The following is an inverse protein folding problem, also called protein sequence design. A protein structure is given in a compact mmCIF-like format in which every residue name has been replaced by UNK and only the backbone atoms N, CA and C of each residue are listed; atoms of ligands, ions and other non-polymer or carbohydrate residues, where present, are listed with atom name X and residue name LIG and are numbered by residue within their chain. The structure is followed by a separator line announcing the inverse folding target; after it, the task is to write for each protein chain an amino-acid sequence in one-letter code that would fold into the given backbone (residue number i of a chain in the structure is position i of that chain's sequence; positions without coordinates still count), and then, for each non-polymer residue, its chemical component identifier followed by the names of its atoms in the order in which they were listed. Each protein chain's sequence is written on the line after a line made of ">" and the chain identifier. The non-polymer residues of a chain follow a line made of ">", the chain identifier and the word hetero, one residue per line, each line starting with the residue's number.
data_IF_418149402011
#
_entry.id   IF_418149402011
#
_cell.length_a   1.000
_cell.length_b   1.000
_cell.length_c   1.000
_cell.angle_alpha   90.00
_cell.angle_beta   90.00
_cell.angle_gamma   90.00
#
_symmetry.space_group_name_H-M   'P 1'
#
loop_
_entity.id
_entity.type
_entity.pdbx_description
1 polymer ?
#
# COMPACT_ATOMS: atom_id res chain seq x y z
N UNK A 1 4.45 -3.93 -22.18
CA UNK A 1 3.98 -3.22 -21.01
C UNK A 1 4.64 -2.37 -20.46
N UNK A 2 4.71 -1.15 -20.76
CA UNK A 2 5.67 0.36 -20.66
C UNK A 2 5.05 0.95 -19.68
N UNK A 3 5.70 1.10 -18.25
CA UNK A 3 5.32 1.42 -17.19
C UNK A 3 5.81 2.98 -17.16
N UNK A 4 5.03 4.21 -17.33
CA UNK A 4 5.12 5.48 -17.41
C UNK A 4 5.24 6.55 -15.71
N UNK A 5 4.54 6.05 -14.89
CA UNK A 5 4.32 6.43 -13.97
C UNK A 5 3.70 5.31 -13.15
N UNK A 6 4.50 5.41 -11.61
CA UNK A 6 3.66 4.63 -10.25
C UNK A 6 3.34 5.56 -9.28
N UNK A 7 2.15 5.77 -8.64
CA UNK A 7 1.97 6.99 -8.05
C UNK A 7 1.70 5.89 -6.75
N UNK A 8 2.05 6.57 -5.34
CA UNK A 8 1.83 5.70 -4.41
C UNK A 8 0.83 6.40 -2.93
N UNK A 9 -0.34 6.16 -2.86
CA UNK A 9 -0.92 7.26 -2.00
C UNK A 9 -0.89 6.48 -0.70
N UNK A 10 -0.19 7.30 0.11
CA UNK A 10 -0.74 6.80 1.61
C UNK A 10 -1.58 7.47 2.42
N UNK A 11 -2.85 6.80 2.77
CA UNK A 11 -4.14 7.04 3.33
C UNK A 11 -4.48 6.66 4.80
N UNK A 12 -5.24 7.87 5.64
CA UNK A 12 -5.55 7.04 6.97
C UNK A 12 -6.99 7.34 6.86
N UNK A 13 -7.91 6.24 7.09
CA UNK A 13 -9.12 5.92 6.92
C UNK A 13 -10.14 5.88 8.80
N UNK A 14 -10.89 6.83 8.71
CA UNK A 14 -11.22 6.24 10.10
C UNK A 14 -12.47 5.07 9.49
N UNK A 15 -12.50 4.12 11.01
CA UNK A 15 -13.58 3.27 10.82
C UNK A 15 -14.97 3.87 11.26
N UNK A 16 -15.96 3.21 11.01
CA UNK A 16 -17.34 3.57 11.02
C UNK A 16 -17.56 3.23 12.65
N UNK A 17 -17.08 1.77 12.87
CA UNK A 17 -17.19 1.60 14.48
C UNK A 17 -16.17 1.03 14.59
N UNK A 18 -15.58 1.18 15.90
CA UNK A 18 -14.02 0.46 16.04
C UNK A 18 -13.69 -1.19 16.01
N UNK A 19 -12.70 -1.78 15.72
CA UNK A 19 -12.44 -2.95 15.84
C UNK A 19 -11.58 -3.72 16.80
N UNK A 20 -11.79 -3.90 17.33
CA UNK A 20 -11.28 -5.00 19.34
C UNK A 20 -10.33 -6.00 18.31
N UNK A 21 -9.66 -6.08 18.65
CA UNK A 21 -8.53 -7.08 18.40
C UNK A 21 -7.21 -7.63 20.00
N UNK A 22 -7.36 -8.91 19.89
CA UNK A 22 -6.43 -9.24 20.97
C UNK A 22 -5.02 -8.61 21.20
N UNK A 23 -5.10 -7.73 20.01
CA UNK A 23 -3.80 -6.55 20.41
C UNK A 23 -4.25 -5.00 20.68
N UNK A 24 -5.10 -4.73 20.59
CA UNK A 24 -6.10 -3.79 20.82
C UNK A 24 -6.93 -3.12 20.38
N UNK A 25 -7.66 -1.51 20.18
CA UNK A 25 -8.74 -1.08 19.36
C UNK A 25 -8.08 -1.03 18.31
N UNK A 26 -8.73 -0.86 17.12
CA UNK A 26 -8.51 -0.22 15.55
C UNK A 26 -9.61 1.06 15.96
N UNK A 27 -9.16 2.07 15.40
CA UNK A 27 -9.74 3.37 15.07
C UNK A 27 -9.34 3.68 13.52
N UNK A 28 -8.64 3.71 13.78
CA UNK A 28 -8.18 4.05 12.10
C UNK A 28 -7.43 2.40 11.26
N UNK A 29 -7.71 2.59 9.97
CA UNK A 29 -6.94 2.23 9.21
C UNK A 29 -5.71 2.46 7.84
N UNK A 30 -4.26 2.52 7.93
CA UNK A 30 -3.53 3.21 7.49
C UNK A 30 -4.09 1.94 6.11
N UNK A 31 -4.15 2.25 4.70
CA UNK A 31 -4.85 2.60 3.31
C UNK A 31 -3.14 2.70 2.13
N UNK A 32 -2.64 1.92 1.99
CA UNK A 32 -1.56 2.57 0.67
C UNK A 32 -2.80 2.02 -0.75
N UNK A 33 -2.48 2.71 -1.60
CA UNK A 33 -3.37 2.60 -2.69
C UNK A 33 -1.82 2.55 -3.87
N UNK A 34 -1.50 2.19 -4.40
CA UNK A 34 -0.53 1.76 -5.79
C UNK A 34 -1.22 2.65 -7.21
N UNK A 35 -1.21 3.49 -7.64
CA UNK A 35 -1.46 3.70 -9.42
C UNK A 35 -0.26 3.22 -10.10
N UNK A 36 -0.52 2.90 -11.11
CA UNK A 36 0.02 2.17 -12.08
C UNK A 36 0.04 2.82 -13.22
N UNK A 37 0.42 3.76 -13.99
CA UNK A 37 -0.18 4.29 -15.54
C UNK A 37 0.97 3.71 -16.48
N UNK A 38 -0.06 2.97 -17.56
CA UNK A 38 1.35 2.60 -19.03
C UNK A 38 1.49 3.73 -19.88
N UNK A 39 2.41 3.49 -20.77
CA UNK A 39 2.54 4.99 -21.69
C UNK A 39 1.44 4.91 -22.79
N UNK A 40 0.10 4.23 -23.11
CA UNK A 40 -0.48 3.99 -23.74
C UNK A 40 -1.84 4.83 -23.20
N UNK A 41 -2.03 5.06 -21.89
CA UNK A 41 -2.65 5.67 -20.80
C UNK A 41 -3.12 4.56 -20.24
N UNK A 42 -3.56 3.55 -20.29
CA UNK A 42 -4.05 2.70 -19.13
C UNK A 42 -3.93 2.97 -17.76
N UNK A 43 -4.83 2.69 -16.78
CA UNK A 43 -4.62 2.79 -15.50
C UNK A 43 -5.01 1.80 -14.78
N UNK A 44 -3.94 1.06 -13.81
CA UNK A 44 -4.26 -0.05 -12.87
C UNK A 44 -4.09 0.63 -11.31
N UNK A 45 -5.15 -0.30 -10.50
CA UNK A 45 -4.57 -0.14 -9.04
C UNK A 45 -4.97 -0.89 -8.24
N UNK A 46 -4.11 -1.10 -7.39
CA UNK A 46 -4.37 -1.66 -6.23
C UNK A 46 -3.62 -1.35 -4.69
N UNK A 47 -4.12 -1.96 -4.10
CA UNK A 47 -3.95 -2.18 -2.47
C UNK A 47 -3.27 -2.73 -1.58
N UNK A 48 -2.66 -2.23 -1.25
CA UNK A 48 -1.81 -3.06 0.01
C UNK A 48 -2.33 -2.95 1.52
N UNK A 49 -2.62 -4.39 1.47
CA UNK A 49 -3.78 -4.58 2.52
C UNK A 49 -3.24 -5.02 4.07
N UNK A 50 -1.74 -4.98 4.25
CA UNK A 50 -1.08 -4.71 5.49
C UNK A 50 -1.63 -3.76 6.17
N UNK A 51 -1.61 -4.36 7.64
CA UNK A 51 -1.85 -3.04 9.12
C UNK A 51 -0.68 -2.61 9.09
N UNK A 52 -1.16 -2.09 10.63
CA UNK A 52 0.14 -1.41 11.23
C UNK A 52 0.76 -2.52 12.52
N UNK A 53 1.95 -2.41 11.94
CA UNK A 53 2.57 -4.05 12.93
C UNK A 53 2.58 -5.14 12.09
N UNK A 54 3.70 -6.13 12.84
CA UNK A 54 3.57 -7.37 12.47
C UNK A 54 2.82 -8.35 13.24
N UNK A 55 1.43 -7.92 13.01
CA UNK A 55 0.40 -8.87 14.03
C UNK A 55 -0.04 -9.98 13.66
N UNK A 56 -0.41 -9.89 11.97
CA UNK A 56 -0.94 -11.07 11.00
C UNK A 56 0.40 -12.04 10.14
N UNK A 57 1.30 -11.28 10.16
CA UNK A 57 2.61 -11.71 9.22
C UNK A 57 3.74 -10.81 9.83
N UNK A 58 5.22 -10.92 9.16
CA UNK A 58 6.18 -10.19 9.25
C UNK A 58 5.53 -9.32 8.92
N UNK A 59 5.13 -8.60 7.41
CA UNK A 59 4.87 -7.58 7.00
C UNK A 59 3.61 -6.37 7.78
N UNK A 60 3.72 -4.92 7.39
CA UNK A 60 3.18 -4.18 8.19
C UNK A 60 3.40 -2.79 7.05
N UNK A 61 2.50 -2.31 6.85
CA UNK A 61 2.18 -1.01 5.93
C UNK A 61 3.41 -0.17 5.83
N UNK A 62 4.15 0.27 6.78
CA UNK A 62 5.52 0.55 7.04
C UNK A 62 6.20 -0.10 5.93
N UNK A 63 6.78 -1.45 6.28
CA UNK A 63 7.83 -2.45 5.33
C UNK A 63 7.60 -2.15 4.36
N UNK A 64 5.99 -2.38 4.00
CA UNK A 64 5.33 -2.38 2.48
C UNK A 64 5.79 -1.04 2.16
N UNK A 65 5.93 0.10 2.74
CA UNK A 65 6.30 1.23 1.75
C UNK A 65 7.51 1.29 1.17
N UNK A 66 8.60 0.73 2.08
CA UNK A 66 10.24 0.76 1.84
C UNK A 66 10.11 -0.09 1.27
N UNK A 67 9.67 -1.54 0.87
CA UNK A 67 9.93 -2.40 -0.24
C UNK A 67 9.29 -2.06 -1.45
N UNK A 68 8.31 -1.31 -1.50
CA UNK A 68 7.64 -0.81 -2.93
C UNK A 68 8.62 0.40 -3.12
N UNK A 69 9.01 1.34 -2.64
CA UNK A 69 9.96 2.40 -2.93
C UNK A 69 11.33 2.21 -3.17
N UNK A 70 12.20 1.36 -2.26
CA UNK A 70 13.65 0.87 -2.11
C UNK A 70 13.34 -0.34 -3.41
N UNK A 71 12.60 -1.23 -3.75
CA UNK A 71 13.37 -2.22 -4.31
C UNK A 71 11.65 -2.44 -5.82
N UNK A 72 10.47 -2.55 -5.27
CA UNK A 72 9.60 -2.47 -6.42
C UNK A 72 9.39 -1.73 -7.47
N UNK A 73 9.21 -0.59 -7.26
CA UNK A 73 9.12 0.38 -7.91
C UNK A 73 10.18 0.98 -9.07
N UNK A 74 11.24 1.49 -8.00
CA UNK A 74 12.45 0.83 -9.49
C UNK A 74 12.79 -0.06 -10.43
N UNK A 75 12.22 -1.21 -10.02
CA UNK A 75 12.66 -2.45 -11.05
C UNK A 75 11.46 -2.64 -12.08
N UNK A 76 10.39 -2.18 -11.83
CA UNK A 76 9.05 -1.98 -12.43
C UNK A 76 9.44 -0.90 -13.30
N UNK A 77 10.14 -0.21 -13.20
CA UNK A 77 10.44 1.23 -13.99
C UNK A 77 10.97 1.05 -14.82
N UNK A 78 12.08 -0.43 -14.74
CA UNK A 78 13.22 -0.38 -15.74
C UNK A 78 12.95 -1.40 -16.63
N UNK A 79 11.82 -1.68 -16.49
CA UNK A 79 11.26 -3.22 -17.19
C UNK A 79 10.79 -2.64 -18.16
#
# INVERSE_FOLDING_TARGET
>A
MEIRKIEVYELEMKLKEYFETSFGSVQTRPVILVKVEEKNGEEGWGEVVAGEGPWYNYESYETSLIILDKYLIPIMLQA
#
